data_IF_326451803223
#
_entry.id   IF_326451803223
#
_cell.length_a   1.000
_cell.length_b   1.000
_cell.length_c   1.000
_cell.angle_alpha   90.00
_cell.angle_beta   90.00
_cell.angle_gamma   90.00
#
_symmetry.space_group_name_H-M   'P 1'
#
loop_
_entity.id
_entity.type
_entity.pdbx_description
1 polymer ?
#
# COMPACT_ATOMS: atom_id res chain seq x y z
N UNK A 1 20.34 4.49 12.69
CA UNK A 1 19.12 3.90 11.75
C UNK A 1 18.26 5.14 11.80
N UNK A 2 18.88 5.30 10.13
CA UNK A 2 17.64 6.25 9.41
C UNK A 2 16.38 5.34 8.99
N UNK A 3 14.93 5.77 9.71
CA UNK A 3 13.89 4.84 9.44
C UNK A 3 13.45 5.51 8.32
N UNK A 4 14.15 5.31 6.85
CA UNK A 4 13.75 5.92 5.89
C UNK A 4 11.85 5.33 5.01
N UNK A 5 11.75 4.66 6.03
CA UNK A 5 10.27 3.29 5.80
C UNK A 5 9.86 3.20 6.64
N UNK A 6 8.30 2.80 6.35
CA UNK A 6 7.37 1.96 7.58
C UNK A 6 6.61 1.40 7.25
N UNK A 7 6.26 0.12 6.70
CA UNK A 7 5.42 -0.64 6.57
C UNK A 7 4.01 -1.21 7.28
N UNK A 8 3.15 -0.68 6.85
CA UNK A 8 2.02 -1.24 7.47
C UNK A 8 1.13 -2.00 6.84
N UNK A 9 0.73 -2.84 7.20
CA UNK A 9 0.13 -4.16 6.37
C UNK A 9 -1.34 -4.68 7.16
N UNK A 10 -2.39 -3.81 6.48
CA UNK A 10 -3.73 -3.65 7.00
C UNK A 10 -4.68 -4.54 6.26
N UNK A 11 -5.21 -5.79 6.36
CA UNK A 11 -5.86 -6.54 5.88
C UNK A 11 -7.53 -5.80 5.89
N UNK A 12 -7.81 -5.09 4.91
CA UNK A 12 -9.25 -4.45 4.69
C UNK A 12 -10.14 -5.35 4.23
N UNK A 13 -11.10 -6.07 5.31
CA UNK A 13 -12.15 -6.87 4.72
C UNK A 13 -13.34 -5.62 4.06
N UNK A 14 -13.86 -5.47 2.78
CA UNK A 14 -15.07 -4.66 2.01
C UNK A 14 -16.05 -5.86 2.43
N UNK A 15 -17.66 -5.57 2.85
CA UNK A 15 -18.74 -6.29 2.86
C UNK A 15 -19.26 -7.03 1.23
N UNK A 16 -18.89 -6.12 0.27
CA UNK A 16 -19.09 -6.52 -1.03
C UNK A 16 -18.23 -7.22 -1.83
N UNK A 17 -16.78 -6.87 -1.21
CA UNK A 17 -15.49 -7.45 -1.98
C UNK A 17 -14.50 -7.99 -1.10
N UNK A 18 -14.02 -8.95 -0.95
CA UNK A 18 -12.53 -9.40 0.13
C UNK A 18 -11.39 -8.55 -0.61
N UNK A 19 -11.49 -7.32 -0.18
CA UNK A 19 -10.12 -7.21 -0.62
C UNK A 19 -8.92 -6.93 0.57
N UNK A 20 -7.85 -6.88 0.00
CA UNK A 20 -6.35 -6.92 1.12
C UNK A 20 -5.77 -5.20 0.66
N UNK A 21 -5.44 -4.94 1.56
CA UNK A 21 -5.07 -3.87 1.67
C UNK A 21 -3.88 -3.65 1.93
N UNK A 22 -2.52 -3.14 1.22
CA UNK A 22 -1.33 -2.95 1.89
C UNK A 22 -0.94 -1.56 1.69
N UNK A 23 -0.43 -1.20 2.81
CA UNK A 23 0.08 0.61 3.46
C UNK A 23 1.45 0.15 2.84
N UNK A 24 2.01 1.10 2.32
CA UNK A 24 3.46 1.24 2.96
C UNK A 24 3.43 3.25 2.96
N UNK A 25 4.56 3.12 3.54
CA UNK A 25 4.57 4.50 4.23
C UNK A 25 6.06 4.96 4.25
N UNK A 26 6.18 6.34 3.78
CA UNK A 26 7.36 6.78 3.94
C UNK A 26 7.35 8.31 4.72
N UNK A 27 8.47 8.80 5.56
CA UNK A 27 8.83 10.20 5.86
C UNK A 27 8.95 11.37 4.57
N UNK A 28 9.20 10.69 3.17
CA UNK A 28 9.32 11.76 2.19
C UNK A 28 8.56 11.31 1.15
N UNK A 29 7.63 12.26 0.66
CA UNK A 29 6.34 11.90 -0.67
C UNK A 29 6.81 11.37 -1.71
N UNK A 30 7.63 12.50 -2.29
CA UNK A 30 8.95 12.33 -3.73
C UNK A 30 9.44 10.97 -3.65
N UNK A 31 10.21 10.65 -2.52
CA UNK A 31 11.06 9.47 -2.28
C UNK A 31 10.18 7.99 -2.75
N UNK A 32 9.01 8.23 -2.34
CA UNK A 32 8.07 7.00 -2.34
C UNK A 32 7.41 6.94 -3.27
N UNK A 33 7.10 8.43 -3.92
CA UNK A 33 6.09 8.19 -5.52
C UNK A 33 7.40 7.90 -6.40
N UNK A 34 8.64 8.41 -6.13
CA UNK A 34 9.87 7.64 -7.24
C UNK A 34 10.06 5.91 -7.24
N UNK A 35 9.86 5.64 -6.21
CA UNK A 35 9.91 4.05 -6.14
C UNK A 35 8.85 2.88 -5.95
N UNK A 36 7.62 3.72 -6.78
CA UNK A 36 6.84 2.83 -7.50
C UNK A 36 7.13 1.29 -7.63
N UNK A 37 7.84 1.02 -8.66
CA UNK A 37 8.31 -0.37 -8.88
C UNK A 37 8.74 -1.28 -7.60
N UNK A 38 9.12 -0.72 -6.72
CA UNK A 38 9.76 -1.45 -6.17
C UNK A 38 8.62 -1.70 -4.88
N UNK A 39 7.67 -0.40 -4.08
CA UNK A 39 6.64 -0.42 -3.34
C UNK A 39 5.72 -1.31 -3.88
N UNK A 40 5.77 -1.52 -5.04
CA UNK A 40 4.24 -2.54 -5.53
C UNK A 40 4.82 -3.85 -5.35
N UNK A 41 6.43 -4.10 -5.61
CA UNK A 41 6.49 -5.51 -5.60
C UNK A 41 6.31 -6.06 -4.19
N UNK A 42 6.70 -5.43 -3.34
CA UNK A 42 6.44 -6.03 -1.70
C UNK A 42 4.72 -5.93 -1.33
N UNK A 43 4.23 -4.76 -1.80
CA UNK A 43 3.05 -5.30 -1.74
C UNK A 43 2.13 -6.21 -2.17
N UNK A 44 2.97 -6.60 -3.59
CA UNK A 44 2.00 -8.14 -4.25
C UNK A 44 3.15 -9.23 -3.68
N UNK A 45 4.14 -9.47 -2.73
CA UNK A 45 4.78 -10.47 -2.49
C UNK A 45 3.56 -10.78 -1.42
N UNK A 46 3.57 -9.65 -0.36
CA UNK A 46 2.72 -9.77 0.76
C UNK A 46 1.17 -10.20 0.93
N UNK A 47 0.79 -9.70 -0.57
CA UNK A 47 -0.74 -10.12 -0.98
C UNK A 47 -0.72 -11.70 -1.34
N UNK A 48 0.03 -12.17 -2.11
CA UNK A 48 0.45 -13.29 -2.54
C UNK A 48 0.19 -13.97 -1.26
N UNK A 49 1.54 -14.11 -0.64
CA UNK A 49 1.39 -14.76 0.87
C UNK A 49 0.28 -14.82 1.51
N UNK A 50 -0.93 -13.99 1.50
CA UNK A 50 -2.14 -13.77 2.37
C UNK A 50 -3.44 -14.73 1.14
N UNK A 51 -2.95 -14.92 -0.17
CA UNK A 51 -3.65 -15.50 -0.67
C UNK A 51 -4.65 -14.36 -1.38
N UNK A 52 -4.44 -13.18 -1.55
CA UNK A 52 -4.93 -12.13 -2.46
C UNK A 52 -4.07 -11.94 -3.53
N UNK A 53 -3.96 -12.53 -4.83
CA UNK A 53 -2.70 -12.48 -6.00
C UNK A 53 -3.58 -11.47 -6.87
N UNK A 54 -4.35 -11.04 -7.17
CA UNK A 54 -4.29 -10.51 -7.73
C UNK A 54 -4.99 -8.81 -7.55
N UNK A 55 -3.93 -7.72 -7.88
CA UNK A 55 -4.20 -6.38 -8.46
C UNK A 55 -5.06 -5.62 -8.48
N UNK A 56 -5.87 -4.91 -7.71
CA UNK A 56 -6.97 -4.27 -8.18
C UNK A 56 -7.14 -2.23 -8.18
N UNK A 57 -6.19 -1.40 -7.56
CA UNK A 57 -5.82 -0.42 -7.81
C UNK A 57 -5.17 -0.14 -6.80
N UNK A 58 -4.47 1.24 -7.07
CA UNK A 58 -3.37 1.80 -6.18
C UNK A 58 -4.09 3.58 -5.67
N UNK A 59 -4.02 3.55 -5.10
CA UNK A 59 -4.63 4.94 -4.11
C UNK A 59 -3.21 5.75 -3.21
N UNK A 60 -3.04 6.57 -3.69
CA UNK A 60 -1.76 7.66 -2.55
C UNK A 60 -2.49 8.58 -2.37
N UNK A 61 -2.09 8.64 -0.57
CA UNK A 61 -2.79 9.72 -0.02
C UNK A 61 -1.51 9.88 0.95
N UNK A 62 -2.01 11.64 0.59
CA UNK A 62 -0.87 12.73 1.22
C UNK A 62 -1.20 13.39 2.72
N UNK A 63 -0.96 12.96 3.64
CA UNK A 63 -2.10 13.63 5.07
C UNK A 63 -0.93 13.83 5.67
N UNK A 64 -1.65 15.80 6.01
CA UNK A 64 -0.73 16.39 6.75
C UNK A 64 -1.38 16.84 8.23
N UNK A 65 -0.18 16.84 8.84
CA UNK A 65 -0.32 16.82 10.55
C UNK A 65 0.77 17.95 10.73
N UNK A 66 0.09 19.30 11.11
CA UNK A 66 1.07 20.50 11.36
C UNK A 66 2.21 20.65 10.66
N UNK A 67 3.33 20.56 10.68
CA UNK A 67 4.04 20.50 10.01
C UNK A 67 4.54 19.28 9.61
N UNK A 68 4.32 18.26 10.18
CA UNK A 68 4.83 16.77 9.23
C UNK A 68 3.71 16.59 7.84
N UNK A 69 4.32 16.33 6.82
CA UNK A 69 4.12 15.32 5.72
C UNK A 69 3.87 14.04 5.99
N UNK A 70 3.13 13.22 5.83
CA UNK A 70 3.07 11.82 5.46
C UNK A 70 2.29 11.42 3.99
N UNK A 71 3.24 10.32 3.70
CA UNK A 71 2.77 9.94 2.40
C UNK A 71 2.74 7.75 2.47
N UNK A 72 1.42 7.84 2.12
CA UNK A 72 1.05 6.49 2.34
C UNK A 72 0.64 6.14 0.97
N UNK A 73 1.19 5.25 0.29
CA UNK A 73 0.67 4.41 -0.73
C UNK A 73 0.15 3.09 -0.40
N UNK A 74 -1.30 2.78 -1.24
CA UNK A 74 -2.19 1.82 -0.82
C UNK A 74 -2.52 1.29 -1.82
N UNK A 75 -2.03 -0.01 -1.81
CA UNK A 75 -2.78 -1.58 -2.80
C UNK A 75 -3.57 -2.14 -2.46
N UNK A 76 -4.26 -2.13 -3.40
CA UNK A 76 -5.66 -2.93 -3.03
C UNK A 76 -5.37 -4.73 -3.70
N UNK A 77 -5.28 -5.52 -3.27
CA UNK A 77 -5.59 -6.79 -3.82
C UNK A 77 -6.78 -8.09 -3.76
N UNK A 78 -7.17 -8.83 -4.11
CA UNK A 78 -8.02 -9.38 -4.53
C UNK A 78 -8.01 -11.02 -4.47
N UNK A 79 -9.13 -11.76 -4.12
CA UNK A 79 -8.67 -12.98 -4.32
C UNK A 79 -9.36 -13.57 -5.47
N UNK A 80 -10.40 -13.13 -6.52
CA UNK A 80 -10.44 -13.07 -7.39
C UNK A 80 -10.31 -11.82 -8.59
N UNK A 81 -10.45 -12.20 -9.89
CA UNK A 81 -10.15 -11.22 -10.88
C UNK A 81 -11.60 -9.95 -10.97
N UNK A 82 -11.68 -8.96 -10.05
CA UNK A 82 -12.73 -7.83 -10.30
C UNK A 82 -12.73 -7.16 -11.41
N UNK A 83 -13.51 -7.32 -12.15
CA UNK A 83 -13.39 -6.20 -13.61
C UNK A 83 -14.41 -4.90 -13.23
#
# INVERSE_FOLDING_TARGET
MNREYWEDIRVVKTEKVQLLRVIIGGEDPWEMLENEERTRKLAEQEAIEKGFPYFHRVEDEVRTYGQNELSERWYYFSKKHIK
#
